data_IF_619599815712
#
_entry.id   IF_619599815712
#
_cell.length_a   1.000
_cell.length_b   1.000
_cell.length_c   1.000
_cell.angle_alpha   90.00
_cell.angle_beta   90.00
_cell.angle_gamma   90.00
#
_symmetry.space_group_name_H-M   'P 1'
#
loop_
_entity.id
_entity.type
_entity.pdbx_description
1 polymer ?
#
# COMPACT_ATOMS: atom_id res chain seq x y z
N UNK A 1 -7.29 9.96 -1.97
CA UNK A 1 -5.95 9.91 -3.01
C UNK A 1 -5.19 9.34 -2.37
N UNK A 2 -4.47 7.67 -2.92
CA UNK A 2 -3.60 6.98 -2.33
C UNK A 2 -2.23 7.54 -3.05
N UNK A 3 -2.07 9.06 -3.20
CA UNK A 3 -1.16 9.27 -4.63
C UNK A 3 0.55 9.09 -4.01
N UNK A 4 0.92 9.49 -3.07
CA UNK A 4 2.41 9.58 -2.32
C UNK A 4 2.33 7.26 -2.35
N UNK A 5 1.37 6.68 -1.70
CA UNK A 5 0.85 5.37 -1.61
C UNK A 5 1.32 4.64 -3.18
N UNK A 6 0.46 5.08 -4.45
CA UNK A 6 0.94 4.77 -5.76
C UNK A 6 2.26 5.14 -6.08
N UNK A 7 2.52 6.53 -6.00
CA UNK A 7 3.85 6.97 -6.17
C UNK A 7 5.40 5.97 -6.49
N UNK A 8 5.12 5.87 -4.83
CA UNK A 8 5.81 4.50 -4.16
C UNK A 8 6.03 3.31 -5.15
N UNK A 9 4.81 2.91 -4.93
CA UNK A 9 4.51 1.28 -5.97
C UNK A 9 4.86 1.47 -7.36
N UNK A 10 4.42 2.64 -7.92
CA UNK A 10 5.23 3.10 -9.66
C UNK A 10 6.79 3.23 -9.82
N UNK A 11 7.29 3.79 -8.54
CA UNK A 11 8.96 3.89 -8.43
C UNK A 11 9.54 2.67 -8.41
N UNK A 12 9.03 1.81 -7.44
CA UNK A 12 8.86 0.35 -7.11
C UNK A 12 9.07 -0.51 -8.44
N UNK A 13 7.80 -0.48 -8.89
CA UNK A 13 7.32 -1.54 -10.07
C UNK A 13 8.62 -0.26 -11.64
N UNK A 14 9.32 0.68 -11.36
CA UNK A 14 10.10 0.97 -12.42
C UNK A 14 11.95 1.09 -12.32
N UNK A 15 11.58 1.50 -11.38
CA UNK A 15 13.36 1.90 -10.85
C UNK A 15 13.72 0.82 -9.80
N UNK A 16 12.79 0.10 -9.09
CA UNK A 16 13.28 -0.95 -7.85
C UNK A 16 13.59 -0.27 -6.50
N UNK A 17 13.67 1.19 -6.96
CA UNK A 17 13.79 1.95 -5.61
C UNK A 17 13.28 3.13 -4.90
N UNK A 18 13.04 3.59 -3.87
CA UNK A 18 12.61 4.98 -3.38
C UNK A 18 13.35 5.45 -2.33
N UNK A 19 13.11 6.87 -2.19
CA UNK A 19 13.50 7.85 -1.60
C UNK A 19 13.32 7.02 -0.21
N UNK A 20 14.06 7.19 1.38
CA UNK A 20 13.74 6.61 2.44
C UNK A 20 12.51 7.22 3.32
N UNK A 21 12.40 8.72 2.81
CA UNK A 21 11.22 9.46 3.40
C UNK A 21 10.12 8.55 2.60
N UNK A 22 10.29 8.42 1.57
CA UNK A 22 9.15 7.52 1.08
C UNK A 22 8.45 6.32 1.24
N UNK A 23 9.75 5.29 1.60
CA UNK A 23 9.58 3.83 2.45
C UNK A 23 9.08 4.18 3.28
N UNK A 24 9.55 5.04 4.39
CA UNK A 24 9.16 4.68 5.58
C UNK A 24 7.36 5.58 5.91
N UNK A 25 6.82 6.53 4.83
CA UNK A 25 6.02 6.75 4.52
C UNK A 25 5.20 5.80 4.03
N UNK A 26 5.22 4.66 3.33
CA UNK A 26 4.95 3.67 2.50
C UNK A 26 4.44 2.55 3.49
N UNK A 27 5.61 2.20 4.00
CA UNK A 27 5.65 1.48 5.35
C UNK A 27 4.73 1.43 6.38
N UNK A 28 4.77 3.18 7.10
CA UNK A 28 3.32 3.07 7.85
C UNK A 28 2.32 3.05 7.44
N UNK A 29 1.86 3.35 6.10
CA UNK A 29 0.42 3.66 5.44
C UNK A 29 0.01 2.27 5.23
N UNK A 30 0.88 1.26 5.44
CA UNK A 30 0.87 -0.30 4.59
C UNK A 30 0.64 -0.94 6.16
N UNK A 31 1.30 -0.44 7.36
CA UNK A 31 0.52 -1.23 8.49
C UNK A 31 0.11 -1.02 9.15
N UNK A 32 -0.14 0.53 9.39
CA UNK A 32 -1.92 0.67 9.72
C UNK A 32 -2.95 0.18 9.08
N UNK A 33 -3.18 0.36 7.70
CA UNK A 33 -3.88 -0.09 6.45
C UNK A 33 -3.86 -1.58 7.09
N UNK A 34 -3.18 -2.34 7.06
CA UNK A 34 -3.60 -3.72 7.47
C UNK A 34 -4.13 -3.91 8.99
N UNK A 35 -3.52 -3.19 9.56
CA UNK A 35 -4.21 -3.25 11.25
C UNK A 35 -5.81 -2.70 10.77
N UNK A 36 -6.26 -1.56 10.44
CA UNK A 36 -7.52 -1.09 10.39
C UNK A 36 -8.39 -2.31 9.46
N UNK A 37 -7.75 -3.22 8.63
CA UNK A 37 -8.38 -3.26 7.70
C UNK A 37 -8.88 -4.98 8.38
N UNK A 38 -8.00 -5.50 9.34
CA UNK A 38 -8.16 -6.61 9.95
C UNK A 38 -9.18 -6.53 11.67
N UNK A 39 -8.77 -5.05 12.16
CA UNK A 39 -9.48 -4.49 13.40
C UNK A 39 -9.59 -2.83 13.23
N UNK A 40 -10.30 -2.04 12.91
CA UNK A 40 -10.69 -0.95 12.59
C UNK A 40 -10.47 -0.50 14.42
N UNK A 41 -10.33 -0.96 15.23
CA UNK A 41 -10.97 -0.73 16.79
C UNK A 41 -9.47 -0.60 17.64
N UNK A 42 -8.33 -1.25 16.55
CA UNK A 42 -6.85 -1.19 17.66
C UNK A 42 -6.25 -0.29 16.96
N UNK A 43 -6.84 0.61 16.10
CA UNK A 43 -5.74 1.92 15.57
C UNK A 43 -6.20 3.22 16.83
N UNK A 44 -4.87 3.41 17.56
CA UNK A 44 -5.43 4.25 18.59
C UNK A 44 -4.04 5.75 17.91
N UNK A 45 -4.33 7.05 17.90
CA UNK A 45 -3.28 7.93 17.48
C UNK A 45 -3.65 8.44 16.43
N UNK A 46 -2.77 9.32 15.55
CA UNK A 46 -2.64 9.59 14.62
C UNK A 46 -3.10 8.60 12.83
N UNK A 47 -4.21 8.77 12.77
CA UNK A 47 -4.12 7.68 11.31
C UNK A 47 -3.97 8.63 9.90
N UNK A 48 -3.31 7.64 9.31
CA UNK A 48 -2.91 8.61 7.97
C UNK A 48 -4.42 8.45 7.39
N UNK A 49 -5.18 9.55 6.64
CA UNK A 49 -6.32 8.81 5.78
C UNK A 49 -5.73 8.43 4.42
N UNK A 50 -4.41 7.96 4.12
CA UNK A 50 -4.51 6.86 3.06
C UNK A 50 -4.61 5.91 3.40
N UNK A 51 -4.24 5.62 4.73
CA UNK A 51 -3.69 4.03 5.39
C UNK A 51 -5.73 3.67 5.66
N UNK A 52 -6.49 4.61 6.42
CA UNK A 52 -8.19 4.33 6.46
C UNK A 52 -8.56 3.83 4.77
N UNK A 53 -8.04 4.69 3.89
CA UNK A 53 -8.63 4.24 2.14
C UNK A 53 -7.93 3.07 1.95
N UNK A 54 -6.90 2.60 2.06
CA UNK A 54 -5.82 1.62 1.85
C UNK A 54 -6.66 0.54 2.66
N UNK A 55 -7.19 0.52 3.86
CA UNK A 55 -7.49 -0.75 4.90
C UNK A 55 -9.33 -1.07 4.11
N UNK A 56 -9.80 0.20 3.18
CA UNK A 56 -11.00 -0.22 2.56
C UNK A 56 -11.09 -1.14 1.68
N UNK A 57 -10.16 -0.64 0.86
CA UNK A 57 -9.75 -1.21 -0.78
C UNK A 57 -9.48 -2.34 -0.03
N UNK A 58 -8.47 -2.78 1.02
CA UNK A 58 -7.92 -4.46 1.47
C UNK A 58 -9.38 -4.83 2.06
N UNK A 59 -10.66 -4.47 2.41
CA UNK A 59 -11.77 -5.48 2.66
C UNK A 59 -12.38 -5.62 1.67
N UNK A 60 -12.49 -4.41 0.77
CA UNK A 60 -13.36 -4.49 -0.39
C UNK A 60 -12.99 -5.41 -1.48
N UNK A 61 -11.42 -5.32 -2.01
CA UNK A 61 -11.02 -5.83 -2.73
C UNK A 61 -10.07 -7.33 -2.12
N UNK A 62 -10.39 -8.62 -2.25
CA UNK A 62 -9.79 -9.66 -1.71
C UNK A 62 -8.51 -10.25 -2.04
N UNK A 63 -8.09 -9.52 -3.53
CA UNK A 63 -7.03 -9.95 -4.68
C UNK A 63 -6.07 -8.81 -4.28
N UNK A 64 -6.73 -7.76 -3.89
CA UNK A 64 -5.33 -6.72 -3.32
C UNK A 64 -5.20 -6.82 -1.83
N UNK A 65 -6.11 -7.42 -0.88
CA UNK A 65 -5.68 -7.80 0.34
C UNK A 65 -4.10 -8.75 0.22
N UNK A 66 -4.70 -9.83 -0.61
CA UNK A 66 -3.66 -11.43 -0.71
C UNK A 66 -2.56 -10.91 -1.22
N UNK A 67 -2.36 -9.93 -2.37
CA UNK A 67 -1.38 -9.06 -2.64
C UNK A 67 -0.24 -8.50 -1.67
N UNK A 68 -1.60 -7.92 -0.78
CA UNK A 68 -0.40 -6.99 0.41
C UNK A 68 -0.21 -7.49 1.19
N UNK A 69 -0.87 -8.47 1.77
CA UNK A 69 -0.69 -9.47 3.11
C UNK A 69 1.05 -10.22 3.03
N UNK A 70 1.38 -10.52 2.12
CA UNK A 70 2.72 -10.77 2.46
C UNK A 70 4.14 -10.08 2.56
N UNK A 71 3.55 -8.48 2.15
CA UNK A 71 4.46 -7.27 2.11
C UNK A 71 4.45 -6.88 3.70
N UNK A 72 5.64 -7.00 4.38
CA UNK A 72 6.28 -6.34 5.59
C UNK A 72 6.62 -4.99 5.77
N UNK A 73 6.97 -4.39 4.19
CA UNK A 73 7.85 -3.24 4.08
C UNK A 73 8.14 -3.10 2.56
N UNK A 74 8.42 -1.87 2.07
CA UNK A 74 8.79 -1.57 0.90
C UNK A 74 9.71 -2.38 0.15
N UNK A 75 10.95 -2.49 0.88
CA UNK A 75 12.47 -3.15 0.72
C UNK A 75 12.07 -4.65 0.59
N UNK A 76 10.85 -5.25 0.53
CA UNK A 76 10.64 -7.04 0.87
C UNK A 76 9.38 -6.71 -0.30
N UNK A 77 9.61 -5.64 -1.24
CA UNK A 77 9.06 -5.47 -2.27
C UNK A 77 9.79 -5.69 -3.42
N UNK A 78 8.98 -6.42 -4.48
CA UNK A 78 9.59 -6.57 -6.28
C UNK A 78 8.89 -5.92 -6.69
N UNK A 79 9.59 -5.20 -7.91
CA UNK A 79 8.98 -4.74 -8.73
C UNK A 79 7.04 -5.31 -9.73
N UNK A 80 7.07 -6.84 -9.63
CA UNK A 80 6.29 -7.63 -9.86
C UNK A 80 5.05 -7.63 -9.15
N UNK A 81 5.55 -7.40 -7.92
CA UNK A 81 4.34 -7.40 -6.63
C UNK A 81 3.71 -5.66 -6.54
N UNK A 82 4.60 -4.68 -6.97
CA UNK A 82 3.98 -3.51 -6.93
C UNK A 82 3.57 -3.07 -8.46
N UNK A 83 3.49 -3.70 -9.47
CA UNK A 83 2.68 -3.85 -10.17
C UNK A 83 1.12 -4.74 -10.34
N UNK A 84 1.51 -5.67 -9.45
CA UNK A 84 0.28 -6.67 -9.16
C UNK A 84 -0.53 -5.29 -7.70
N UNK A 85 -0.68 -4.75 -7.22
CA UNK A 85 -0.86 -3.70 -6.28
C UNK A 85 -1.46 -2.95 -7.09
N UNK A 86 -0.66 -2.41 -7.72
CA UNK A 86 -1.61 -1.35 -8.83
C UNK A 86 -2.30 -1.74 -9.53
N UNK A 87 -2.32 -2.36 -10.38
CA UNK A 87 -3.44 -3.38 -10.92
C UNK A 87 -4.93 -3.57 -10.31
N UNK A 88 -4.78 -3.96 -8.69
CA UNK A 88 -5.63 -4.33 -8.03
C UNK A 88 -6.15 -3.20 -7.46
N UNK A 89 -5.62 -2.19 -7.66
CA UNK A 89 -6.27 -0.55 -6.74
C UNK A 89 -6.85 0.07 -8.36
N UNK A 90 -6.81 -0.11 -9.25
CA UNK A 90 -7.01 -0.19 -10.68
C UNK A 90 -6.30 1.68 -11.09
N UNK A 91 -5.21 1.67 -10.96
CA UNK A 91 -4.65 2.33 -10.60
C UNK A 91 -2.95 2.11 -11.95
N UNK A 92 -3.28 0.75 -12.21
CA UNK A 92 -2.45 0.43 -13.43
C UNK A 92 -3.22 0.91 -14.72
N UNK A 93 -2.44 1.86 -14.72
CA UNK A 93 -2.38 2.53 -16.56
C UNK A 93 -3.62 2.74 -16.48
N UNK A 94 -4.55 3.83 -16.40
CA UNK A 94 -5.00 4.56 -17.57
C UNK A 94 -4.73 4.98 -18.69
N UNK A 95 -4.87 4.68 -19.72
CA UNK A 95 -4.57 4.63 -21.50
C UNK A 95 -3.86 6.31 -21.47
#
# INVERSE_FOLDING_TARGET
MLELFGLALRLVSDKGSVSPQLAEHFDTVLRQAKVLAKDPSQVQGQISPQAVQLARRLREVTALRDAVDPISDIASMTPAMAAQILNSLGEGVAP
#
